data_IF_786319562209
#
_entry.id   IF_786319562209
#
_cell.length_a   1.000
_cell.length_b   1.000
_cell.length_c   1.000
_cell.angle_alpha   90.00
_cell.angle_beta   90.00
_cell.angle_gamma   90.00
#
_symmetry.space_group_name_H-M   'P 1'
#
loop_
_entity.id
_entity.type
_entity.pdbx_description
1 polymer ?
#
# COMPACT_ATOMS: atom_id res chain seq x y z
N UNK A 1 5.85 32.38 1.87
CA UNK A 1 5.22 31.04 1.35
C UNK A 1 4.81 30.76 2.94
N UNK A 2 3.89 30.67 3.14
CA UNK A 2 3.04 30.05 4.46
C UNK A 2 3.39 28.58 4.19
N UNK A 3 3.51 28.04 5.49
CA UNK A 3 3.32 26.80 5.82
C UNK A 3 2.15 26.09 5.39
N UNK A 4 1.95 24.67 4.68
CA UNK A 4 0.79 23.91 4.51
C UNK A 4 0.34 22.93 5.78
N UNK A 5 -1.29 23.01 5.88
CA UNK A 5 -1.61 21.84 6.42
C UNK A 5 -1.30 20.92 6.83
N UNK A 6 -1.49 20.32 4.90
CA UNK A 6 -1.08 19.11 4.74
C UNK A 6 0.09 18.36 4.84
N UNK A 7 1.00 19.41 5.54
CA UNK A 7 2.44 18.79 6.34
C UNK A 7 2.43 18.19 7.39
N UNK A 8 1.72 18.62 8.19
CA UNK A 8 1.02 18.01 9.57
C UNK A 8 0.16 16.90 9.56
N UNK A 9 0.01 17.08 8.59
CA UNK A 9 -0.87 15.19 8.43
C UNK A 9 0.03 14.18 8.19
N UNK A 10 0.30 13.34 9.18
CA UNK A 10 1.04 12.06 9.19
C UNK A 10 0.69 11.21 9.95
N UNK A 11 1.05 9.66 9.86
CA UNK A 11 0.75 8.55 10.30
C UNK A 11 -0.19 8.16 10.69
N UNK A 12 -0.85 7.73 11.67
CA UNK A 12 -2.55 7.63 11.61
C UNK A 12 -3.18 8.62 10.95
N UNK A 13 -2.72 9.90 11.58
CA UNK A 13 -3.80 11.08 10.56
C UNK A 13 -4.03 10.76 9.12
N UNK A 14 -3.41 10.16 8.30
CA UNK A 14 -3.42 10.46 7.14
C UNK A 14 -4.73 9.52 6.65
N UNK A 15 -5.35 8.47 7.21
CA UNK A 15 -6.44 7.91 7.11
C UNK A 15 -7.59 8.56 6.83
N UNK A 16 -7.72 9.22 8.20
CA UNK A 16 -9.19 10.49 7.88
C UNK A 16 -9.24 10.94 6.97
N UNK A 17 -7.81 11.61 6.42
CA UNK A 17 -7.52 12.74 5.62
C UNK A 17 -8.29 11.87 4.03
N UNK A 18 -7.44 11.21 3.76
CA UNK A 18 -7.80 10.28 2.58
C UNK A 18 -8.84 9.45 2.43
N UNK A 19 -9.34 8.98 3.73
CA UNK A 19 -11.18 8.68 3.05
C UNK A 19 -11.91 9.38 2.71
N UNK A 20 -12.12 10.68 3.82
CA UNK A 20 -12.53 11.98 3.40
C UNK A 20 -12.52 12.28 2.27
N UNK A 21 -11.14 12.70 1.61
CA UNK A 21 -10.68 12.74 0.48
C UNK A 21 -11.40 11.92 -0.73
N UNK A 22 -11.58 10.52 -0.82
CA UNK A 22 -11.68 9.55 -1.38
C UNK A 22 -13.39 9.44 -1.39
N UNK A 23 -13.76 9.89 -0.45
CA UNK A 23 -15.20 9.46 0.24
C UNK A 23 -15.61 7.97 0.24
N UNK A 24 -14.73 6.79 0.74
CA UNK A 24 -14.99 5.54 0.46
C UNK A 24 -15.88 5.33 1.99
N UNK A 25 -17.40 5.04 1.23
CA UNK A 25 -18.63 4.79 2.25
C UNK A 25 -18.66 3.51 2.93
N UNK A 26 -19.71 3.19 3.87
CA UNK A 26 -19.38 2.18 4.41
C UNK A 26 -20.15 1.16 3.92
N UNK A 27 -20.98 1.78 2.53
CA UNK A 27 -21.25 0.48 1.62
C UNK A 27 -20.14 0.31 0.53
N UNK A 28 -19.34 0.69 0.32
CA UNK A 28 -17.85 0.43 -0.79
C UNK A 28 -17.14 -0.67 0.65
N UNK A 29 -17.15 -0.14 2.13
CA UNK A 29 -16.02 -1.22 2.88
C UNK A 29 -17.34 -2.35 2.92
N UNK A 30 -18.53 -2.66 3.42
CA UNK A 30 -19.47 -3.78 3.29
C UNK A 30 -18.97 -4.50 1.93
N UNK A 31 -18.95 -4.08 0.99
CA UNK A 31 -19.05 -4.79 -0.22
C UNK A 31 -17.29 -5.57 -0.36
N UNK A 32 -16.37 -4.54 -0.11
CA UNK A 32 -15.00 -5.70 0.17
C UNK A 32 -14.94 -6.19 1.08
N UNK A 33 -15.37 -6.20 2.51
CA UNK A 33 -15.81 -6.77 3.39
C UNK A 33 -16.82 -8.54 2.73
N UNK A 34 -17.59 -8.06 2.07
CA UNK A 34 -18.23 -9.32 1.15
C UNK A 34 -17.58 -10.25 0.49
N UNK A 35 -16.73 -9.53 -0.11
CA UNK A 35 -15.71 -10.20 -1.27
C UNK A 35 -14.38 -10.84 -0.54
N UNK A 36 -13.96 -10.65 0.27
CA UNK A 36 -13.37 -11.52 1.32
C UNK A 36 -13.36 -12.99 0.94
N UNK A 37 -14.10 -14.24 0.80
CA UNK A 37 -14.22 -15.14 0.39
C UNK A 37 -13.68 -15.80 -0.30
N UNK A 38 -13.70 -14.61 -1.90
CA UNK A 38 -13.31 -14.76 -2.98
C UNK A 38 -11.85 -14.41 -3.08
N UNK A 39 -11.38 -13.27 -2.31
CA UNK A 39 -9.94 -12.54 -2.18
C UNK A 39 -9.19 -14.08 -1.84
N UNK A 40 -9.74 -14.71 -0.37
CA UNK A 40 -8.90 -15.79 0.11
C UNK A 40 -9.01 -16.92 -1.03
N UNK A 41 -9.75 -17.28 -1.93
CA UNK A 41 -9.52 -18.25 -3.29
C UNK A 41 -8.86 -17.81 -4.33
N UNK A 42 -8.62 -16.64 -4.34
CA UNK A 42 -7.84 -16.03 -5.33
C UNK A 42 -6.23 -15.92 -4.97
N UNK A 43 -5.90 -15.52 -3.46
CA UNK A 43 -4.67 -15.28 -3.27
C UNK A 43 -3.64 -16.21 -3.78
N UNK A 44 -3.78 -17.82 -3.83
CA UNK A 44 -2.44 -18.50 -4.22
C UNK A 44 -2.48 -18.12 -5.31
N UNK A 45 -2.99 -17.74 -6.40
CA UNK A 45 -2.83 -17.35 -7.91
C UNK A 45 -2.08 -15.83 -7.85
N UNK A 46 -2.91 -14.66 -7.07
CA UNK A 46 -2.37 -13.66 -7.29
C UNK A 46 -0.62 -13.54 -6.49
N UNK A 47 -0.53 -14.39 -5.59
CA UNK A 47 0.87 -14.86 -5.16
C UNK A 47 1.86 -15.04 -5.80
N UNK A 48 1.23 -16.41 -6.36
CA UNK A 48 2.19 -16.86 -7.58
C UNK A 48 2.48 -16.01 -8.98
N UNK A 49 1.76 -15.10 -9.35
CA UNK A 49 2.09 -14.13 -10.29
C UNK A 49 2.84 -12.83 -10.57
N UNK A 50 2.91 -12.24 -8.66
CA UNK A 50 3.67 -11.32 -7.80
C UNK A 50 4.94 -12.34 -7.97
N UNK A 51 5.25 -12.96 -6.95
CA UNK A 51 6.10 -13.67 -7.41
C UNK A 51 6.93 -13.89 -8.72
N UNK A 52 6.69 -14.43 -9.74
CA UNK A 52 6.83 -14.79 -10.59
C UNK A 52 7.58 -13.45 -11.39
N UNK A 53 6.64 -12.10 -11.68
CA UNK A 53 6.82 -11.23 -12.01
C UNK A 53 8.23 -10.54 -11.21
N UNK A 54 8.15 -10.43 -9.93
CA UNK A 54 9.64 -9.81 -9.49
C UNK A 54 10.71 -10.80 -9.56
N UNK A 55 10.62 -11.85 -9.63
CA UNK A 55 11.74 -13.08 -9.79
C UNK A 55 12.06 -13.18 -11.14
N UNK A 56 11.48 -12.63 -12.39
CA UNK A 56 11.52 -12.51 -13.25
C UNK A 56 12.28 -10.93 -13.85
N UNK A 57 12.39 -10.24 -13.11
CA UNK A 57 12.70 -8.92 -13.17
C UNK A 57 13.94 -8.61 -12.16
N UNK A 58 14.89 -8.65 -13.08
CA UNK A 58 16.77 -8.24 -12.77
C UNK A 58 16.87 -7.33 -11.51
N UNK A 59 16.37 -6.24 -11.31
CA UNK A 59 16.81 -5.12 -10.52
C UNK A 59 15.70 -5.34 -8.79
N UNK A 60 14.42 -6.67 -9.37
CA UNK A 60 13.45 -6.80 -8.17
C UNK A 60 13.94 -8.02 -7.50
N UNK A 61 14.52 -9.08 -8.59
CA UNK A 61 15.36 -10.28 -8.15
C UNK A 61 16.25 -10.25 -7.39
N UNK A 62 17.22 -8.92 -7.41
CA UNK A 62 17.73 -8.49 -5.71
C UNK A 62 17.91 -8.93 -4.80
N UNK A 63 16.58 -8.61 -4.73
CA UNK A 63 15.86 -8.43 -3.33
C UNK A 63 15.84 -9.63 -2.42
N UNK A 64 16.34 -10.98 -3.21
CA UNK A 64 15.81 -12.47 -2.81
C UNK A 64 16.45 -13.25 -2.33
N UNK A 65 18.22 -12.80 -2.37
CA UNK A 65 19.16 -13.80 -2.71
C UNK A 65 19.53 -14.61 -1.22
N UNK A 66 18.52 -15.00 -0.36
CA UNK A 66 18.08 -15.68 0.55
C UNK A 66 17.63 -16.98 0.55
N UNK A 67 17.95 -18.19 0.63
CA UNK A 67 17.27 -19.44 0.56
C UNK A 67 16.31 -19.62 1.66
N UNK A 68 15.16 -19.57 1.42
CA UNK A 68 13.88 -19.84 2.13
C UNK A 68 12.83 -18.31 2.32
N UNK A 69 13.37 -17.33 1.77
CA UNK A 69 13.26 -15.94 1.77
C UNK A 69 11.78 -15.65 1.29
N UNK A 70 11.67 -16.32 0.05
CA UNK A 70 10.81 -16.00 -0.72
C UNK A 70 9.15 -16.71 0.03
N UNK A 71 9.81 -18.16 0.60
CA UNK A 71 8.40 -18.59 1.43
C UNK A 71 7.90 -18.05 2.56
N UNK A 72 8.62 -17.49 2.92
CA UNK A 72 8.34 -16.88 4.08
C UNK A 72 7.48 -15.19 3.78
N UNK A 73 7.72 -14.31 2.83
CA UNK A 73 7.16 -13.58 2.30
C UNK A 73 5.76 -13.94 1.46
N UNK A 74 5.80 -15.12 0.85
CA UNK A 74 4.55 -15.44 0.57
C UNK A 74 3.45 -15.19 1.38
N UNK A 75 3.57 -15.79 2.71
CA UNK A 75 2.75 -15.93 3.42
C UNK A 75 2.52 -14.51 3.83
N UNK A 76 3.51 -13.36 4.35
CA UNK A 76 2.92 -12.13 4.41
C UNK A 76 2.51 -11.25 3.34
N UNK A 77 2.93 -11.58 2.10
CA UNK A 77 1.94 -10.99 1.06
C UNK A 77 0.45 -11.91 1.13
N UNK A 78 0.03 -12.46 0.90
CA UNK A 78 -1.23 -13.22 1.24
C UNK A 78 -2.10 -12.61 2.71
N UNK A 79 -1.38 -12.66 3.35
CA UNK A 79 -2.34 -11.53 4.90
C UNK A 79 -2.15 -10.37 4.29
N UNK A 80 -1.67 -9.34 3.65
CA UNK A 80 -1.72 -8.14 3.57
C UNK A 80 -2.90 -8.31 2.41
N UNK A 81 -3.04 -8.91 1.49
CA UNK A 81 -3.88 -9.16 -0.05
C UNK A 81 -5.70 -9.11 1.09
N UNK A 82 -5.48 -9.71 1.52
CA UNK A 82 -6.54 -10.79 2.25
C UNK A 82 -6.99 -9.19 2.88
N UNK A 83 -6.03 -9.06 3.67
CA UNK A 83 -6.89 -7.43 4.37
C UNK A 83 -7.49 -6.47 3.87
N UNK A 84 -6.99 -6.22 2.37
CA UNK A 84 -7.78 -5.30 1.38
C UNK A 84 -9.09 -5.56 1.98
N UNK A 85 -9.65 -6.90 1.84
CA UNK A 85 -11.31 -7.05 1.80
C UNK A 85 -11.27 -7.48 3.15
N UNK A 86 -10.77 -6.74 4.59
CA UNK A 86 -11.33 -6.76 5.74
C UNK A 86 -12.80 -5.86 5.90
N UNK A 87 -12.78 -4.99 5.24
CA UNK A 87 -14.07 -4.11 5.16
C UNK A 87 -13.73 -2.63 6.52
N UNK A 88 -12.69 -3.01 7.30
CA UNK A 88 -12.30 -2.27 8.49
C UNK A 88 -10.96 -1.84 8.37
N UNK A 89 -10.84 -0.28 8.20
CA UNK A 89 -9.84 0.29 8.28
C UNK A 89 -9.64 1.34 9.28
N UNK A 90 -8.71 1.10 10.46
CA UNK A 90 -8.55 1.49 11.20
C UNK A 90 -7.08 1.84 11.44
N UNK A 91 -6.58 1.86 12.63
CA UNK A 91 -5.34 2.32 13.07
C UNK A 91 -4.24 1.49 13.13
N UNK A 92 -4.89 0.35 13.68
CA UNK A 92 -3.82 -0.87 13.17
C UNK A 92 -3.69 -1.33 11.90
N UNK A 93 -4.89 -0.90 10.68
CA UNK A 93 -4.72 -0.90 9.38
C UNK A 93 -3.52 -0.47 8.63
N UNK A 94 -3.47 1.09 9.34
CA UNK A 94 -2.62 1.88 8.66
C UNK A 94 -1.14 1.37 9.47
N UNK A 95 -1.09 1.35 10.57
CA UNK A 95 -0.15 0.81 11.28
C UNK A 95 0.77 -0.39 10.47
N UNK A 96 0.07 -1.12 10.18
CA UNK A 96 0.48 -2.19 9.16
C UNK A 96 1.04 -1.81 7.67
N UNK A 97 0.31 -0.78 7.42
CA UNK A 97 1.33 -0.43 5.67
C UNK A 97 2.54 0.44 5.88
N UNK A 98 2.56 1.74 7.39
CA UNK A 98 3.27 2.54 7.21
C UNK A 98 4.78 1.46 8.29
N UNK A 99 4.16 0.25 8.56
CA UNK A 99 5.62 -0.56 8.97
C UNK A 99 5.92 -1.55 7.43
N UNK A 100 4.96 -1.98 6.38
CA UNK A 100 5.52 -2.51 5.63
C UNK A 100 6.16 -1.51 4.35
N UNK A 101 6.31 0.00 4.26
CA UNK A 101 6.81 0.78 3.68
C UNK A 101 8.18 1.16 3.95
N UNK A 102 8.48 1.26 5.64
CA UNK A 102 9.72 1.64 6.23
C UNK A 102 10.59 0.13 6.08
N UNK A 103 9.87 -0.84 6.09
CA UNK A 103 10.54 -1.66 5.98
C UNK A 103 10.93 -2.02 4.27
N UNK A 104 10.33 -1.72 3.26
CA UNK A 104 10.67 -1.09 2.12
C UNK A 104 11.92 -0.61 1.69
N UNK A 105 11.98 0.78 3.06
CA UNK A 105 12.89 1.93 2.81
C UNK A 105 13.96 1.29 3.47
N UNK A 106 13.71 0.71 4.63
CA UNK A 106 15.18 0.35 5.13
C UNK A 106 15.86 -0.97 4.27
N UNK A 107 15.34 -1.74 3.18
CA UNK A 107 16.22 -2.52 2.25
C UNK A 107 16.90 -1.89 1.22
N UNK A 108 16.69 -0.25 1.26
CA UNK A 108 16.98 0.49 -0.01
C UNK A 108 15.68 0.12 -1.22
N UNK A 109 14.50 -0.36 -1.01
CA UNK A 109 13.90 -0.85 -2.14
C UNK A 109 12.86 -0.07 -2.85
N UNK A 110 13.93 0.70 -3.97
CA UNK A 110 12.86 1.75 -4.88
C UNK A 110 11.31 1.96 -4.74
N UNK A 111 10.71 3.16 -4.14
CA UNK A 111 9.20 3.00 -4.25
C UNK A 111 8.74 2.57 -5.38
N UNK A 112 9.30 2.75 -6.71
CA UNK A 112 8.53 2.82 -8.10
C UNK A 112 8.15 1.73 -8.50
N UNK A 113 8.93 0.46 -7.52
CA UNK A 113 9.02 -1.50 -7.92
C UNK A 113 7.48 -2.01 -7.46
N UNK A 114 7.54 -1.40 -5.69
CA UNK A 114 5.82 -2.04 -5.24
C UNK A 114 4.83 -1.32 -5.73
N UNK A 115 4.78 0.50 -6.41
CA UNK A 115 4.47 1.03 -6.82
C UNK A 115 4.01 0.24 -8.46
N UNK A 116 4.62 -0.19 -9.21
CA UNK A 116 4.55 -0.91 -10.76
C UNK A 116 3.74 -2.60 -10.26
N UNK A 117 4.15 -2.55 -8.93
CA UNK A 117 3.52 -4.16 -8.54
C UNK A 117 2.10 -4.11 -8.54
N UNK A 118 1.48 -2.85 -7.71
CA UNK A 118 0.04 -2.81 -7.84
C UNK A 118 -0.65 -3.50 -9.22
N UNK A 119 -0.11 -2.95 -10.30
CA UNK A 119 -0.58 -4.47 -11.40
C UNK A 119 -1.04 -5.42 -11.51
N UNK A 120 -0.64 -5.96 -11.20
CA UNK A 120 -0.83 -7.56 -10.20
C UNK A 120 -2.12 -7.59 -9.43
N UNK A 121 -2.08 -6.42 -8.19
CA UNK A 121 -3.20 -6.59 -7.35
C UNK A 121 -4.54 -5.43 -8.05
N UNK A 122 -4.54 -4.87 -8.66
CA UNK A 122 -5.98 -4.09 -10.18
C UNK A 122 -6.16 -5.68 -10.63
N UNK A 123 -5.72 -6.21 -11.47
CA UNK A 123 -5.89 -7.35 -12.73
C UNK A 123 -6.77 -7.98 -11.15
N UNK A 124 -6.46 -8.99 -10.15
CA UNK A 124 -6.83 -9.56 -9.06
C UNK A 124 -8.48 -9.18 -8.35
N UNK A 125 -8.40 -7.44 -8.02
CA UNK A 125 -9.40 -7.32 -7.59
C UNK A 125 -10.37 -7.19 -8.73
N UNK A 126 -10.60 -6.53 -9.86
CA UNK A 126 -11.01 -6.83 -10.85
C UNK A 126 -12.04 -7.57 -10.81
N UNK A 127 -10.86 -9.12 -10.95
CA UNK A 127 -11.42 -10.63 -11.07
C UNK A 127 -12.59 -10.68 -9.72
N UNK A 128 -12.18 -10.15 -8.55
CA UNK A 128 -12.74 -10.74 -7.88
C UNK A 128 -14.31 -9.45 -7.59
N UNK A 129 -14.43 -8.39 -8.34
CA UNK A 129 -15.21 -7.61 -8.47
C UNK A 129 -16.11 -8.35 -8.90
N UNK A 130 -15.64 -8.80 -10.40
CA UNK A 130 -16.50 -9.56 -11.02
C UNK A 130 -17.21 -10.89 -10.84
N UNK A 131 -16.74 -11.51 -9.45
CA UNK A 131 -17.24 -12.94 -9.39
C UNK A 131 -18.39 -12.60 -8.48
N UNK A 132 -18.97 -11.15 -7.79
CA UNK A 132 -19.84 -10.87 -6.80
C UNK A 132 -21.25 -10.05 -7.60
N UNK A 133 -22.47 -9.83 -7.39
CA UNK A 133 -23.49 -9.71 -7.87
C UNK A 133 -23.49 -8.59 -7.67
N UNK A 134 -22.36 -7.14 -7.51
CA UNK A 134 -21.89 -5.99 -6.98
C UNK A 134 -20.95 -5.58 -7.59
N UNK A 135 -20.50 -5.91 -9.14
CA UNK A 135 -18.99 -5.28 -9.66
C UNK A 135 -18.91 -4.33 -9.89
N UNK A 136 -19.85 -3.56 -9.90
CA UNK A 136 -19.75 -1.80 -9.92
C UNK A 136 -19.04 -1.35 -8.51
N UNK A 137 -20.24 -1.48 -7.88
CA UNK A 137 -19.69 -0.98 -6.28
C UNK A 137 -18.52 -1.74 -5.49
N UNK A 138 -18.09 -2.96 -5.79
CA UNK A 138 -16.98 -3.84 -5.42
C UNK A 138 -15.36 -3.09 -5.86
N UNK A 139 -15.95 -3.06 -7.67
CA UNK A 139 -14.47 -2.41 -8.22
C UNK A 139 -14.23 -1.41 -8.11
N UNK A 140 -15.13 -0.14 -7.83
CA UNK A 140 -15.14 1.09 -7.44
C UNK A 140 -14.06 0.82 -5.85
N UNK A 141 -14.70 0.44 -4.92
CA UNK A 141 -14.41 0.29 -3.20
C UNK A 141 -12.87 -0.25 -3.71
N UNK A 142 -12.99 -1.41 -4.45
CA UNK A 142 -11.08 -1.53 -4.76
C UNK A 142 -10.09 -0.87 -4.99
N UNK A 143 -10.71 0.24 -6.38
CA UNK A 143 -9.56 1.29 -7.16
C UNK A 143 -9.30 2.01 -5.66
N UNK A 144 -10.38 2.50 -4.75
CA UNK A 144 -9.75 3.73 -3.63
C UNK A 144 -9.36 2.93 -2.75
N UNK A 145 -9.72 2.15 -2.43
CA UNK A 145 -8.97 0.99 -1.57
C UNK A 145 -7.64 0.55 -1.71
N UNK A 146 -7.02 0.48 -2.78
CA UNK A 146 -5.32 0.42 -3.94
C UNK A 146 -4.89 1.86 -3.82
N UNK A 147 -5.55 3.14 -3.82
CA UNK A 147 -5.31 4.12 -3.89
C UNK A 147 -4.77 4.66 -2.70
N UNK A 148 -5.73 4.23 -1.72
CA UNK A 148 -5.59 4.87 0.23
C UNK A 148 -4.04 3.76 0.56
N UNK A 149 -4.10 2.35 -0.26
CA UNK A 149 -3.10 1.67 0.44
C UNK A 149 -1.64 1.88 -0.18
N UNK A 150 -1.54 2.26 -1.12
CA UNK A 150 -0.56 2.93 -2.16
C UNK A 150 0.36 4.50 -1.36
N UNK A 151 -0.98 5.55 -0.79
CA UNK A 151 -0.76 6.35 -0.24
C UNK A 151 -0.18 6.60 1.03
N UNK A 152 -1.14 5.70 2.06
CA UNK A 152 -0.47 5.41 3.32
C UNK A 152 0.78 4.37 3.19
N UNK A 153 0.91 3.89 2.29
CA UNK A 153 2.57 3.28 2.10
C UNK A 153 3.63 4.18 1.62
N UNK A 154 3.62 4.66 0.50
CA UNK A 154 3.93 5.78 0.38
C UNK A 154 5.22 6.82 1.28
N UNK A 155 3.57 7.49 2.20
CA UNK A 155 4.02 8.07 3.15
C UNK A 155 5.08 8.00 3.80
N UNK A 156 5.37 6.57 4.38
CA UNK A 156 6.58 5.90 4.94
C UNK A 156 8.21 6.36 4.12
N UNK A 157 7.93 6.27 3.11
CA UNK A 157 8.93 6.48 2.27
C UNK A 157 9.27 8.08 2.46
N UNK A 158 8.51 8.82 2.23
CA UNK A 158 8.43 10.41 2.49
C UNK A 158 8.60 10.53 3.85
N UNK A 159 8.17 10.37 4.78
CA UNK A 159 8.76 10.51 5.98
C UNK A 159 10.07 10.16 6.44
N UNK A 160 10.47 9.19 5.69
CA UNK A 160 11.71 8.25 6.19
C UNK A 160 12.86 8.95 5.46
N UNK A 161 12.71 9.80 3.68
CA UNK A 161 13.41 10.77 3.16
C UNK A 161 13.46 12.24 3.72
N UNK A 162 12.27 12.56 4.15
CA UNK A 162 12.29 13.99 4.91
C UNK A 162 12.96 13.83 6.22
N UNK A 163 12.94 13.07 7.18
CA UNK A 163 13.67 12.92 8.30
C UNK A 163 14.79 13.03 8.54
N UNK A 164 15.56 12.45 7.61
CA UNK A 164 16.83 12.30 6.69
C UNK A 164 17.53 13.16 6.91
N UNK A 165 16.86 14.48 5.84
CA UNK A 165 17.12 15.19 5.30
C UNK A 165 17.11 16.35 5.98
N UNK A 166 15.85 16.28 7.21
CA UNK A 166 15.75 16.95 8.28
C UNK A 166 17.07 16.92 9.50
N UNK A 167 17.34 16.13 10.12
CA UNK A 167 18.73 15.65 10.38
C UNK A 167 19.77 15.94 9.74
N UNK A 168 20.22 16.29 8.49
CA UNK A 168 21.19 16.58 8.03
C UNK A 168 21.21 18.56 8.03
N UNK A 169 20.38 18.65 7.69
CA UNK A 169 19.78 20.32 7.54
C UNK A 169 19.46 21.30 8.97
N UNK A 170 19.38 20.40 9.69
CA UNK A 170 19.27 20.39 11.42
C UNK A 170 17.46 21.14 11.30
N UNK A 171 16.52 20.85 10.38
CA UNK A 171 15.67 21.39 10.61
C UNK A 171 14.12 20.87 9.57
N UNK A 172 13.14 19.81 9.45
CA UNK A 172 12.17 19.68 9.15
C UNK A 172 11.54 21.00 7.90
N UNK A 173 11.27 21.76 8.57
CA UNK A 173 10.90 22.72 7.87
C UNK A 173 11.55 23.41 6.31
N UNK A 174 13.33 23.36 7.08
CA UNK A 174 14.12 23.98 5.61
C UNK A 174 14.48 22.47 4.66
N UNK A 175 14.55 21.30 5.27
CA UNK A 175 14.29 20.44 4.31
C UNK A 175 13.20 20.11 3.45
N UNK A 176 11.69 20.32 3.64
CA UNK A 176 10.70 20.67 3.11
C UNK A 176 11.02 21.60 1.79
N UNK A 177 11.65 23.01 2.38
CA UNK A 177 11.61 24.57 1.18
C UNK A 177 13.27 23.48 0.41
N UNK A 178 14.03 22.82 0.61
CA UNK A 178 14.83 22.32 -0.02
C UNK A 178 14.18 21.52 -1.30
N UNK A 179 13.50 20.64 -0.83
CA UNK A 179 12.70 19.69 -1.91
C UNK A 179 11.97 20.36 -2.84
N UNK A 180 11.40 21.58 -2.43
CA UNK A 180 10.42 22.40 -3.22
C UNK A 180 11.43 23.73 -3.87
N UNK A 181 12.54 23.79 -4.10
CA UNK A 181 13.21 24.54 -5.17
C UNK A 181 13.82 24.04 -6.25
#
# INVERSE_FOLDING_TARGET
MEDRNSWSIKDEAILTDLVTLMNLSDEEKQALAASRPQAEEMAPQLINAFYERLLSHDNTAEYFGGNGMVEHLRGTLEAWFIQLFSGNYDTDYVNSRLTIGKTHVRIGLPVRYPLAMMDVLVEYGERIANMNGNAEVTGRAFRKLAALDIAIFNQAYENTQLDHLAEVVGNERLARRLLTK
#
